data_IF_579923228790
#
_entry.id   IF_579923228790
#
_cell.length_a   1.000
_cell.length_b   1.000
_cell.length_c   1.000
_cell.angle_alpha   90.00
_cell.angle_beta   90.00
_cell.angle_gamma   90.00
#
_symmetry.space_group_name_H-M   'P 1'
#
loop_
_entity.id
_entity.type
_entity.pdbx_description
1 polymer ?
#
# COMPACT_ATOMS: atom_id res chain seq x y z
N UNK A 1 9.68 -41.68 49.13
CA UNK A 1 9.01 -41.48 47.91
C UNK A 1 8.30 -40.38 47.89
N UNK A 2 8.70 -39.39 46.87
CA UNK A 2 8.20 -37.91 46.83
C UNK A 2 7.34 -38.54 45.24
N UNK A 3 5.76 -38.62 44.82
CA UNK A 3 5.23 -38.52 43.73
C UNK A 3 5.25 -37.32 42.79
N UNK A 4 5.76 -37.32 41.95
CA UNK A 4 5.44 -36.30 40.92
C UNK A 4 4.50 -35.78 40.48
N UNK A 5 4.08 -34.35 40.50
CA UNK A 5 2.96 -33.55 40.32
C UNK A 5 2.97 -34.09 38.82
N UNK A 6 2.46 -34.57 37.99
CA UNK A 6 2.62 -34.36 36.02
C UNK A 6 1.97 -33.14 36.20
N UNK A 7 2.25 -31.53 36.04
CA UNK A 7 2.00 -31.01 35.61
C UNK A 7 1.34 -30.62 34.25
N UNK A 8 0.08 -30.76 34.19
CA UNK A 8 -0.56 -30.62 32.42
C UNK A 8 0.15 -29.01 31.83
N UNK A 9 0.68 -29.41 30.72
CA UNK A 9 1.25 -28.61 29.80
C UNK A 9 -0.22 -27.68 29.48
N UNK A 10 -0.39 -26.02 29.76
CA UNK A 10 -1.12 -25.44 29.09
C UNK A 10 -0.52 -24.56 28.29
N UNK A 11 0.02 -24.63 27.43
CA UNK A 11 1.00 -23.84 26.40
C UNK A 11 0.37 -24.30 24.83
N UNK A 12 -0.82 -25.07 24.66
CA UNK A 12 -1.18 -25.33 23.46
C UNK A 12 -2.71 -24.25 23.13
N UNK A 13 -2.56 -23.15 23.07
CA UNK A 13 -3.49 -22.26 22.81
C UNK A 13 -3.04 -21.44 22.03
N UNK A 14 -1.79 -21.32 21.07
CA UNK A 14 -1.71 -20.14 20.46
C UNK A 14 -1.22 -20.81 18.72
N UNK A 15 -1.62 -22.31 18.49
CA UNK A 15 -1.18 -22.48 17.24
C UNK A 15 -2.58 -23.28 16.39
N UNK A 16 -3.55 -22.51 16.50
CA UNK A 16 -4.77 -23.06 15.44
C UNK A 16 -5.43 -21.93 15.27
N UNK A 17 -4.60 -20.59 14.67
CA UNK A 17 -4.85 -20.07 13.59
C UNK A 17 -5.69 -21.29 12.23
N UNK A 18 -7.24 -21.70 12.63
CA UNK A 18 -7.40 -23.09 11.61
C UNK A 18 -6.89 -23.08 10.42
N UNK A 19 -6.54 -24.41 10.31
CA UNK A 19 -5.72 -24.39 9.03
C UNK A 19 -6.80 -24.15 7.79
N UNK A 20 -8.06 -24.49 8.65
CA UNK A 20 -9.54 -24.49 7.73
C UNK A 20 -9.63 -22.63 6.75
N UNK A 21 -8.99 -21.70 7.99
CA UNK A 21 -8.87 -20.56 7.48
C UNK A 21 -8.18 -19.69 6.03
N UNK A 22 -7.17 -20.67 6.09
CA UNK A 22 -5.88 -20.43 5.28
C UNK A 22 -6.13 -21.29 3.94
N UNK A 23 -6.78 -22.53 4.52
CA UNK A 23 -8.03 -22.83 2.55
C UNK A 23 -8.58 -22.28 2.20
N UNK A 24 -9.47 -21.99 2.83
CA UNK A 24 -10.32 -20.55 2.70
C UNK A 24 -9.61 -19.49 2.22
N UNK A 25 -9.35 -18.46 2.58
CA UNK A 25 -7.96 -17.82 2.26
C UNK A 25 -7.70 -18.16 0.62
N UNK A 26 -7.16 -19.32 0.63
CA UNK A 26 -6.53 -19.69 -0.83
C UNK A 26 -8.06 -20.10 -1.34
N UNK A 27 -9.13 -20.55 -1.63
CA UNK A 27 -10.10 -20.49 -2.50
C UNK A 27 -10.96 -19.60 -2.36
N UNK A 28 -10.72 -18.81 -2.07
CA UNK A 28 -11.29 -17.32 -1.91
C UNK A 28 -10.70 -16.26 -2.92
N UNK A 29 -8.99 -16.16 -3.17
CA UNK A 29 -8.13 -16.02 -3.64
C UNK A 29 -7.78 -16.82 -5.11
N UNK A 30 -8.26 -18.18 -5.18
CA UNK A 30 -7.87 -19.02 -6.78
C UNK A 30 -8.66 -18.29 -7.83
N UNK A 31 -9.87 -17.88 -7.64
CA UNK A 31 -11.07 -17.53 -8.85
C UNK A 31 -10.23 -16.27 -9.38
N UNK A 32 -10.12 -15.36 -8.17
CA UNK A 32 -9.55 -14.29 -8.72
C UNK A 32 -8.20 -14.33 -9.71
N UNK A 33 -6.90 -14.62 -8.98
CA UNK A 33 -5.86 -15.02 -9.69
C UNK A 33 -6.19 -15.64 -10.84
N UNK A 34 -6.79 -16.25 -11.31
CA UNK A 34 -7.40 -17.10 -12.15
C UNK A 34 -7.67 -16.13 -13.45
N UNK A 35 -8.52 -15.42 -12.77
CA UNK A 35 -9.20 -14.35 -13.91
C UNK A 35 -7.92 -13.21 -14.40
N UNK A 36 -6.95 -13.06 -13.27
CA UNK A 36 -6.05 -12.64 -14.01
C UNK A 36 -4.59 -13.12 -14.35
N UNK A 37 -4.74 -14.21 -14.59
CA UNK A 37 -3.62 -15.23 -14.90
C UNK A 37 -4.25 -15.23 -16.99
N UNK A 38 -5.42 -15.62 -16.49
CA UNK A 38 -6.03 -15.90 -18.47
C UNK A 38 -6.40 -14.90 -18.72
N UNK A 39 -6.47 -13.45 -18.35
CA UNK A 39 -6.48 -12.09 -19.11
C UNK A 39 -4.99 -11.41 -19.22
N UNK A 40 -4.42 -12.58 -19.00
CA UNK A 40 -2.81 -11.70 -19.02
C UNK A 40 -1.74 -11.93 -20.36
N UNK A 41 -2.96 -12.38 -21.23
CA UNK A 41 -2.38 -12.22 -22.66
C UNK A 41 -0.70 -12.36 -22.78
N UNK A 42 -0.18 -13.37 -21.86
CA UNK A 42 1.39 -14.22 -21.68
C UNK A 42 1.44 -15.01 -22.73
N UNK A 43 1.60 -15.63 -23.82
CA UNK A 43 2.00 -16.08 -24.70
C UNK A 43 1.98 -17.46 -24.44
N UNK A 44 3.76 -17.80 -23.52
CA UNK A 44 4.18 -18.90 -22.61
C UNK A 44 3.28 -19.38 -21.31
N UNK A 45 2.11 -18.54 -20.95
CA UNK A 45 0.81 -18.98 -19.66
C UNK A 45 0.03 -19.98 -20.56
N UNK A 46 -0.18 -19.78 -21.90
CA UNK A 46 -1.14 -20.61 -22.43
C UNK A 46 -1.37 -21.65 -22.35
N UNK A 47 -2.27 -22.70 -21.82
CA UNK A 47 -2.50 -23.97 -21.77
C UNK A 47 -1.72 -24.44 -20.09
N UNK A 48 -1.34 -23.46 -19.21
CA UNK A 48 -0.73 -23.41 -18.00
C UNK A 48 -1.76 -22.31 -17.15
N UNK A 49 -2.73 -22.12 -17.49
CA UNK A 49 -3.53 -21.29 -16.40
C UNK A 49 -3.67 -20.95 -15.25
N UNK A 50 -4.14 -22.56 -15.28
CA UNK A 50 -4.20 -22.96 -13.50
C UNK A 50 -3.10 -22.73 -13.12
N UNK A 51 -2.21 -24.16 -13.81
CA UNK A 51 -1.27 -24.20 -12.42
C UNK A 51 -0.65 -22.66 -11.99
N UNK A 52 0.48 -21.98 -12.75
CA UNK A 52 0.10 -20.38 -12.90
C UNK A 52 -0.62 -19.98 -11.53
N UNK A 53 -1.56 -20.07 -11.67
CA UNK A 53 -2.56 -19.54 -10.86
C UNK A 53 -2.86 -19.83 -9.62
N UNK A 54 -2.30 -21.30 -9.69
CA UNK A 54 -2.38 -22.13 -8.01
C UNK A 54 -1.13 -21.74 -7.72
N UNK A 55 0.34 -21.70 -8.11
CA UNK A 55 1.15 -21.40 -7.75
C UNK A 55 1.67 -19.58 -6.87
N UNK A 56 0.45 -18.72 -8.17
CA UNK A 56 0.51 -17.22 -7.57
C UNK A 56 -0.12 -16.96 -6.18
N UNK A 57 -1.47 -18.35 -6.47
CA UNK A 57 -2.21 -18.22 -5.20
C UNK A 57 -1.76 -18.86 -3.67
N UNK A 58 -0.76 -19.79 -3.74
CA UNK A 58 -0.37 -20.42 -3.15
C UNK A 58 0.85 -19.58 -2.28
N UNK A 59 1.45 -18.86 -3.33
CA UNK A 59 2.74 -17.90 -2.56
C UNK A 59 2.44 -17.01 -1.87
N UNK A 60 1.07 -16.51 -2.02
CA UNK A 60 0.19 -15.37 -1.47
C UNK A 60 0.04 -15.41 -0.39
N UNK A 61 -1.10 -16.87 -0.24
CA UNK A 61 -1.37 -17.34 1.16
C UNK A 61 0.02 -17.99 1.87
N UNK A 62 1.15 -18.15 1.22
CA UNK A 62 2.18 -18.09 2.44
C UNK A 62 2.62 -17.59 2.93
N UNK A 63 3.28 -16.45 2.65
CA UNK A 63 3.50 -14.95 2.47
C UNK A 63 2.95 -14.24 3.60
N UNK A 64 1.45 -14.40 3.35
CA UNK A 64 0.49 -13.54 4.51
C UNK A 64 0.54 -14.73 5.65
N UNK A 65 0.69 -15.82 5.63
CA UNK A 65 1.20 -16.85 6.84
C UNK A 65 2.35 -16.20 7.65
N UNK A 66 3.15 -16.64 7.01
CA UNK A 66 4.50 -15.87 7.05
C UNK A 66 4.37 -14.57 8.04
N UNK A 67 3.80 -13.77 7.33
CA UNK A 67 4.23 -12.11 7.73
C UNK A 67 2.61 -12.19 9.34
N UNK A 68 1.95 -13.16 8.97
CA UNK A 68 0.71 -12.97 10.50
C UNK A 68 1.52 -13.90 11.68
N UNK A 69 2.52 -14.68 11.34
CA UNK A 69 3.60 -15.53 12.49
C UNK A 69 4.80 -14.28 12.78
N UNK A 70 4.87 -13.53 12.14
CA UNK A 70 5.93 -12.36 12.63
C UNK A 70 5.48 -11.06 13.48
N UNK A 71 3.87 -10.92 13.26
CA UNK A 71 3.04 -9.88 13.83
C UNK A 71 2.78 -10.48 15.17
N UNK A 72 2.84 -11.44 15.36
CA UNK A 72 2.13 -12.59 16.38
C UNK A 72 3.37 -12.65 17.06
N UNK A 73 4.93 -12.69 16.90
CA UNK A 73 6.13 -11.93 17.45
C UNK A 73 6.71 -11.34 18.18
N UNK A 74 5.42 -10.25 17.29
CA UNK A 74 5.79 -8.84 17.57
C UNK A 74 6.79 -7.86 16.86
N UNK A 75 7.64 -8.31 15.67
CA UNK A 75 8.12 -8.14 15.16
C UNK A 75 7.92 -7.11 13.92
N UNK A 76 6.38 -7.03 13.46
CA UNK A 76 5.56 -6.46 12.62
C UNK A 76 4.03 -6.12 12.69
N UNK A 77 3.80 -4.85 12.51
CA UNK A 77 2.37 -4.71 12.69
C UNK A 77 0.92 -5.47 12.90
N UNK A 78 0.23 -5.73 13.70
CA UNK A 78 -0.84 -6.64 13.25
C UNK A 78 -1.64 -6.65 11.78
N UNK A 79 -1.72 -7.91 11.12
CA UNK A 79 -2.61 -7.77 10.26
C UNK A 79 -4.29 -7.43 10.47
N UNK A 80 -4.61 -6.34 9.89
CA UNK A 80 -5.80 -6.01 9.94
C UNK A 80 -6.86 -6.71 8.74
N UNK A 81 -6.54 -7.37 7.53
CA UNK A 81 -7.46 -8.24 6.77
C UNK A 81 -6.06 -9.31 6.44
N UNK A 82 -6.81 -10.65 6.29
CA UNK A 82 -5.80 -11.61 5.75
C UNK A 82 -6.23 -11.58 3.92
N UNK A 83 -7.41 -11.29 4.27
CA UNK A 83 -8.08 -11.31 2.28
C UNK A 83 -7.36 -9.96 1.58
N UNK A 84 -7.22 -8.87 2.56
CA UNK A 84 -6.60 -7.65 1.77
C UNK A 84 -5.29 -7.96 1.64
N UNK A 85 -4.56 -8.26 2.61
CA UNK A 85 -3.00 -8.77 2.41
C UNK A 85 -2.46 -9.37 1.46
N UNK A 86 -3.32 -10.88 1.34
CA UNK A 86 -3.18 -11.88 0.34
C UNK A 86 -3.30 -11.41 -1.39
N UNK A 87 -4.35 -10.53 -1.06
CA UNK A 87 -4.65 -10.42 -2.38
C UNK A 87 -3.77 -8.92 -2.95
N UNK A 88 -3.22 -8.18 -2.17
CA UNK A 88 -1.56 -7.13 -2.87
C UNK A 88 -1.03 -8.32 -2.93
N UNK A 89 -0.69 -9.09 -2.06
CA UNK A 89 0.78 -9.98 -2.10
C UNK A 89 0.40 -10.52 -3.68
N UNK A 90 -0.80 -11.49 -3.68
CA UNK A 90 -0.99 -12.06 -4.88
C UNK A 90 -0.53 -11.42 -6.26
N UNK A 91 -0.87 -9.98 -6.00
CA UNK A 91 -1.16 -8.75 -7.29
C UNK A 91 0.25 -8.31 -7.68
N UNK A 92 1.38 -8.49 -6.19
CA UNK A 92 2.52 -7.81 -6.75
C UNK A 92 3.35 -8.66 -7.35
N UNK A 93 3.30 -10.03 -6.88
CA UNK A 93 3.84 -11.63 -7.36
C UNK A 93 3.28 -11.73 -9.29
N UNK A 94 2.25 -11.85 -9.24
CA UNK A 94 1.36 -11.94 -10.55
C UNK A 94 2.16 -10.85 -11.65
N UNK A 95 1.82 -9.45 -11.23
CA UNK A 95 2.29 -8.44 -11.89
C UNK A 95 4.12 -8.82 -12.17
N UNK A 96 5.12 -9.03 -11.36
CA UNK A 96 6.74 -9.22 -11.42
C UNK A 96 6.73 -10.67 -12.09
N UNK A 97 6.59 -11.49 -11.96
CA UNK A 97 6.60 -12.67 -12.81
C UNK A 97 5.60 -12.11 -14.20
N UNK A 98 4.23 -11.89 -14.62
CA UNK A 98 4.16 -11.39 -15.86
C UNK A 98 5.32 -10.88 -16.39
N UNK A 99 5.55 -9.62 -16.19
CA UNK A 99 7.45 -8.87 -16.51
C UNK A 99 8.17 -9.65 -16.67
N UNK A 100 8.64 -10.80 -15.99
CA UNK A 100 9.68 -12.01 -15.93
C UNK A 100 9.13 -12.60 -17.26
N UNK A 101 7.92 -13.48 -17.38
CA UNK A 101 8.39 -13.63 -18.20
C UNK A 101 7.59 -13.29 -19.96
N UNK A 102 7.35 -11.91 -19.64
CA UNK A 102 6.77 -10.74 -21.04
C UNK A 102 8.40 -10.74 -21.94
N UNK A 103 9.55 -10.45 -20.78
CA UNK A 103 10.69 -10.05 -21.11
C UNK A 103 10.84 -11.38 -22.04
N UNK A 104 11.09 -12.32 -21.29
CA UNK A 104 11.43 -14.27 -22.07
C UNK A 104 10.97 -13.72 -23.63
N UNK A 105 9.53 -13.64 -23.58
CA UNK A 105 8.99 -13.67 -25.35
C UNK A 105 9.49 -12.80 -26.60
N UNK A 106 9.91 -11.56 -25.65
CA UNK A 106 10.05 -10.27 -26.32
C UNK A 106 11.63 -10.73 -27.52
N UNK A 107 12.78 -11.57 -26.09
CA UNK A 107 13.70 -11.55 -26.44
C UNK A 107 13.79 -12.53 -28.18
N UNK A 108 12.80 -13.18 -28.73
CA UNK A 108 12.99 -13.85 -29.64
C UNK A 108 12.09 -13.34 -30.80
N UNK A 109 11.86 -12.15 -30.92
CA UNK A 109 11.43 -11.40 -31.77
C UNK A 109 11.68 -10.13 -32.58
N UNK A 110 12.96 -9.98 -32.14
CA UNK A 110 13.92 -8.29 -32.60
C UNK A 110 15.51 -9.52 -33.61
N UNK A 111 15.05 -9.44 -34.51
CA UNK A 111 15.47 -8.90 -35.31
C UNK A 111 14.70 -8.25 -36.89
N UNK A 112 14.80 -6.76 -36.38
CA UNK A 112 14.16 -5.74 -37.46
C UNK A 112 13.10 -5.10 -36.92
N UNK A 113 12.83 -4.10 -36.69
CA UNK A 113 11.95 -3.15 -36.51
C UNK A 113 11.05 -2.56 -35.57
N UNK A 114 10.90 -2.99 -34.20
CA UNK A 114 10.08 -1.99 -33.57
C UNK A 114 10.44 -0.93 -32.17
N UNK A 115 11.33 0.09 -33.11
CA UNK A 115 11.55 1.23 -31.50
C UNK A 115 10.05 1.82 -31.64
N UNK A 116 9.37 1.73 -32.66
CA UNK A 116 8.05 3.04 -32.39
C UNK A 116 6.68 2.30 -31.62
N UNK A 117 6.68 1.02 -30.93
CA UNK A 117 6.03 0.47 -30.16
C UNK A 117 5.76 0.56 -28.34
N UNK A 118 7.10 1.60 -28.05
CA UNK A 118 6.89 1.77 -26.58
C UNK A 118 6.17 2.29 -25.81
N UNK A 119 5.09 3.40 -27.01
CA UNK A 119 4.46 4.12 -26.61
C UNK A 119 2.74 3.66 -26.02
N UNK A 120 2.49 2.57 -26.78
CA UNK A 120 1.17 2.14 -26.74
C UNK A 120 1.14 1.00 -25.23
N UNK A 121 1.79 0.41 -24.63
CA UNK A 121 2.04 -0.88 -24.09
C UNK A 121 1.78 -0.62 -22.49
N UNK A 122 1.81 0.55 -21.89
CA UNK A 122 1.07 0.58 -20.44
C UNK A 122 -0.14 0.79 -20.69
N UNK A 123 -1.18 0.89 -21.25
CA UNK A 123 -2.48 1.45 -21.75
C UNK A 123 -3.55 0.17 -21.60
N UNK A 124 -2.76 -1.35 -21.51
CA UNK A 124 -3.17 -2.20 -20.83
C UNK A 124 -3.47 -3.34 -19.66
N UNK A 125 -3.26 -2.39 -18.73
CA UNK A 125 -2.88 -2.34 -17.12
C UNK A 125 -5.01 -3.10 -17.14
N UNK A 126 -4.70 -4.36 -16.67
CA UNK A 126 -6.50 -4.80 -16.26
C UNK A 126 -6.72 -4.18 -14.79
N UNK A 127 -7.17 -3.16 -14.72
CA UNK A 127 -7.36 -2.29 -13.77
C UNK A 127 -8.35 -2.58 -13.40
N UNK A 128 -8.38 -3.27 -12.10
CA UNK A 128 -9.36 -3.67 -11.34
C UNK A 128 -10.35 -2.51 -10.68
N UNK A 129 -11.40 -1.95 -11.42
CA UNK A 129 -12.07 -0.63 -10.75
C UNK A 129 -12.13 -0.83 -9.64
N UNK A 130 -12.60 -2.05 -8.86
CA UNK A 130 -12.75 -2.13 -7.63
C UNK A 130 -11.94 -1.81 -6.60
N UNK A 131 -10.67 -2.51 -6.88
CA UNK A 131 -9.43 -2.53 -6.07
C UNK A 131 -8.64 -0.68 -6.45
N UNK A 132 -9.15 0.11 -7.56
CA UNK A 132 -8.82 1.54 -7.46
C UNK A 132 -9.61 2.37 -6.61
N UNK A 133 -10.90 1.80 -6.95
CA UNK A 133 -12.37 2.24 -5.92
C UNK A 133 -11.66 2.20 -4.47
N UNK A 134 -11.26 0.73 -4.21
CA UNK A 134 -10.90 0.54 -2.74
C UNK A 134 -9.53 1.47 -2.74
N UNK A 135 -8.26 1.53 -2.99
CA UNK A 135 -7.45 2.42 -2.99
C UNK A 135 -7.58 4.00 -3.04
N UNK A 136 -8.52 4.71 -3.94
CA UNK A 136 -8.96 5.65 -3.15
C UNK A 136 -9.88 5.90 -2.50
N UNK A 137 -10.50 5.36 -1.99
CA UNK A 137 -11.58 5.09 -0.78
C UNK A 137 -10.27 4.81 0.56
N UNK A 138 -9.56 4.33 0.45
CA UNK A 138 -8.32 4.15 1.80
C UNK A 138 -7.48 5.72 1.91
N UNK A 139 -7.16 6.07 0.59
CA UNK A 139 -6.72 7.00 0.43
C UNK A 139 -7.44 8.38 0.68
N UNK A 140 -8.43 8.62 0.36
CA UNK A 140 -9.73 9.90 0.83
C UNK A 140 -9.57 9.86 2.36
N UNK A 141 -9.88 8.49 3.06
CA UNK A 141 -10.13 8.37 4.41
C UNK A 141 -8.47 8.69 4.89
N UNK A 142 -7.92 8.59 4.36
CA UNK A 142 -6.19 9.06 5.02
C UNK A 142 -6.07 10.01 5.03
N UNK A 143 -6.46 10.95 3.81
CA UNK A 143 -5.91 11.67 3.29
C UNK A 143 -7.11 13.42 4.43
N UNK A 144 -8.17 12.69 4.62
CA UNK A 144 -9.55 13.23 5.52
C UNK A 144 -8.92 13.12 7.33
N UNK A 145 -8.21 12.18 7.63
CA UNK A 145 -7.93 12.19 8.73
C UNK A 145 -6.40 13.43 9.07
N UNK A 146 -5.85 12.99 7.81
CA UNK A 146 -4.64 13.94 8.10
C UNK A 146 -5.01 15.47 8.07
N UNK A 147 -6.14 16.03 7.61
CA UNK A 147 -6.55 16.90 7.37
C UNK A 147 -6.79 17.32 8.95
N UNK A 148 -8.17 16.55 9.46
CA UNK A 148 -8.17 16.39 10.81
C UNK A 148 -6.91 16.47 12.01
N UNK A 149 -6.33 15.69 11.64
CA UNK A 149 -5.10 16.07 12.88
C UNK A 149 -3.91 17.13 12.39
N UNK A 150 -4.10 17.68 11.60
CA UNK A 150 -3.50 18.82 11.32
C UNK A 150 -4.36 20.26 12.14
N UNK A 151 -5.62 20.06 11.51
CA UNK A 151 -6.47 20.91 11.70
C UNK A 151 -6.00 21.39 13.61
N UNK A 152 -5.80 20.38 14.55
CA UNK A 152 -5.60 20.44 16.02
C UNK A 152 -4.79 20.70 16.56
N UNK A 153 -3.55 20.82 15.56
CA UNK A 153 -1.91 21.43 15.58
C UNK A 153 -2.02 22.72 16.25
N UNK A 154 -1.09 22.81 17.03
CA UNK A 154 -0.84 24.41 17.91
C UNK A 154 -0.14 25.27 16.58
N UNK A 155 -0.63 26.35 16.58
CA UNK A 155 -0.65 27.38 15.94
C UNK A 155 0.54 27.62 14.85
N UNK A 156 1.97 27.23 15.81
CA UNK A 156 3.13 27.60 15.37
C UNK A 156 3.58 26.03 14.16
N UNK A 157 3.00 25.41 14.85
CA UNK A 157 3.47 23.59 14.07
C UNK A 157 2.46 23.44 13.01
N UNK A 158 1.21 23.75 12.50
CA UNK A 158 0.37 24.16 11.85
C UNK A 158 0.82 25.22 10.64
N UNK A 159 0.94 26.25 11.06
CA UNK A 159 1.75 27.52 10.30
C UNK A 159 2.83 26.42 9.39
N UNK A 160 4.03 26.03 10.38
CA UNK A 160 4.83 25.42 9.53
C UNK A 160 5.10 24.47 8.49
N UNK A 161 4.11 23.47 8.99
CA UNK A 161 3.65 22.45 8.05
C UNK A 161 2.94 22.70 6.88
N UNK A 162 1.68 23.67 7.06
CA UNK A 162 1.16 23.90 5.76
C UNK A 162 1.48 25.07 5.13
N UNK A 163 2.38 25.55 5.11
CA UNK A 163 3.24 26.31 4.39
C UNK A 163 4.58 25.45 3.61
N UNK A 164 5.14 24.53 4.09
CA UNK A 164 5.75 23.75 3.64
C UNK A 164 4.92 22.98 2.57
N UNK A 165 3.68 22.58 3.12
CA UNK A 165 2.88 21.95 1.52
C UNK A 165 2.68 22.85 0.68
N UNK A 166 1.91 23.80 1.02
CA UNK A 166 1.22 25.22 0.16
C UNK A 166 2.64 25.98 -0.71
N UNK A 167 4.48 25.66 -0.29
CA UNK A 167 4.96 25.47 -1.25
C UNK A 167 5.46 24.83 -2.10
N UNK A 168 5.55 23.42 -1.73
CA UNK A 168 5.32 21.48 -2.71
C UNK A 168 4.47 21.84 -3.68
N UNK A 169 3.01 22.39 -3.27
CA UNK A 169 1.81 21.92 -3.80
C UNK A 169 2.01 22.73 -5.60
N UNK A 170 1.30 22.25 -6.29
CA UNK A 170 1.03 23.65 -7.57
C UNK A 170 0.00 23.74 -7.24
N UNK A 171 -0.53 24.84 -6.66
CA UNK A 171 -2.11 25.67 -6.35
C UNK A 171 -2.42 26.05 -7.87
N UNK A 172 -1.64 26.05 -8.85
CA UNK A 172 -2.09 26.88 -10.03
C UNK A 172 -2.79 25.92 -11.13
N UNK A 173 -3.13 24.47 -10.35
CA UNK A 173 -3.82 23.40 -11.29
C UNK A 173 -5.31 23.47 -11.38
N UNK A 174 -5.90 23.39 -12.45
CA UNK A 174 -7.59 23.45 -12.59
C UNK A 174 -8.16 22.60 -12.04
N UNK A 175 -7.89 21.51 -11.30
CA UNK A 175 -8.17 20.71 -10.39
C UNK A 175 -7.66 20.89 -9.06
N UNK A 176 -8.60 20.83 -8.29
CA UNK A 176 -7.59 21.50 -6.40
C UNK A 176 -7.34 19.60 -6.23
N UNK A 177 -6.04 19.38 -5.50
CA UNK A 177 -5.68 17.99 -5.09
C UNK A 177 -6.70 17.47 -3.86
N UNK A 178 -6.65 16.15 -3.54
CA UNK A 178 -7.55 15.39 -2.65
C UNK A 178 -6.89 16.02 -1.27
N UNK A 179 -5.94 16.25 -1.57
CA UNK A 179 -5.33 17.55 0.09
C UNK A 179 -5.78 18.78 0.63
N UNK A 180 -5.70 18.89 -0.71
CA UNK A 180 -6.55 20.70 -1.13
C UNK A 180 -7.93 20.65 -0.62
N UNK A 181 -8.94 19.46 -0.91
CA UNK A 181 -10.48 19.28 -0.68
C UNK A 181 -10.17 19.05 0.94
N UNK A 182 -9.68 18.11 1.30
CA UNK A 182 -9.98 17.92 2.90
C UNK A 182 -9.40 18.75 3.68
N UNK A 183 -8.27 19.35 3.69
CA UNK A 183 -7.70 20.63 3.94
C UNK A 183 -9.52 21.68 4.08
N UNK A 184 -9.48 21.86 2.85
CA UNK A 184 -10.99 22.67 2.74
C UNK A 184 -11.84 22.43 3.61
N UNK A 185 -12.16 21.44 3.64
CA UNK A 185 -13.10 20.48 4.22
C UNK A 185 -13.15 20.73 5.92
N UNK A 186 -12.12 20.65 6.46
CA UNK A 186 -11.84 21.44 8.08
C UNK A 186 -11.34 22.62 7.97
N UNK A 187 -11.68 23.84 7.04
CA UNK A 187 -11.39 25.16 7.40
C UNK A 187 -10.08 26.01 7.10
N UNK A 188 -9.54 25.02 6.46
CA UNK A 188 -7.88 25.31 5.70
C UNK A 188 -7.49 25.21 4.80
N UNK A 189 -7.53 26.18 4.43
CA UNK A 189 -6.99 26.93 2.91
C UNK A 189 -6.12 27.60 2.57
N UNK A 190 -5.10 26.65 1.52
CA UNK A 190 -3.84 25.77 1.58
C UNK A 190 -3.09 26.85 1.20
N UNK A 191 -3.68 27.78 0.12
CA UNK A 191 -3.16 29.45 -0.44
C UNK A 191 -2.82 30.08 0.63
N UNK A 192 -3.27 30.20 1.66
CA UNK A 192 -3.57 31.15 3.05
C UNK A 192 -1.66 31.20 3.31
N UNK A 193 -1.33 30.26 3.17
CA UNK A 193 0.03 29.62 3.56
C UNK A 193 1.41 29.65 2.72
N UNK A 194 0.85 29.85 1.52
CA UNK A 194 1.81 30.03 0.03
C UNK A 194 2.46 31.16 0.60
N UNK A 195 4.26 30.90 1.15
CA UNK A 195 4.87 32.26 1.12
C UNK A 195 6.22 31.93 1.39
N UNK A 196 7.05 32.76 0.92
CA UNK A 196 8.65 32.81 0.27
C UNK A 196 9.07 31.86 1.54
N UNK A 197 10.13 31.58 1.89
CA UNK A 197 10.64 31.08 2.38
C UNK A 197 11.89 32.31 3.48
N UNK A 198 11.96 32.17 4.54
CA UNK A 198 12.70 33.12 5.08
C UNK A 198 13.83 33.33 4.98
N UNK A 199 14.59 34.28 4.46
CA UNK A 199 15.94 34.79 4.00
C UNK A 199 16.96 34.70 5.52
N UNK A 200 16.53 35.07 6.76
CA UNK A 200 17.27 34.90 7.85
C UNK A 200 17.52 32.95 8.18
N UNK A 201 18.63 33.45 8.64
CA UNK A 201 19.31 32.06 9.34
C UNK A 201 18.66 31.28 10.67
N UNK A 202 18.37 32.22 11.48
CA UNK A 202 17.80 32.01 12.99
C UNK A 202 15.93 31.84 12.35
N UNK A 203 15.24 32.11 12.09
CA UNK A 203 14.23 31.87 11.67
C UNK A 203 13.76 31.20 10.97
N UNK A 204 14.55 30.71 9.72
CA UNK A 204 14.45 29.39 9.23
C UNK A 204 15.05 28.34 9.68
N UNK A 205 16.15 28.35 10.68
CA UNK A 205 16.12 27.01 11.80
C UNK A 205 15.30 27.17 12.83
N UNK A 206 14.40 28.05 13.39
CA UNK A 206 13.01 27.54 13.96
C UNK A 206 11.78 26.58 13.14
N UNK A 207 11.86 27.25 11.89
CA UNK A 207 10.42 26.84 11.14
C UNK A 207 11.09 25.78 11.23
N UNK A 208 12.51 24.85 10.72
CA UNK A 208 12.53 23.79 10.26
C UNK A 208 12.70 22.85 11.23
N UNK A 209 12.67 23.40 12.62
CA UNK A 209 12.13 22.66 13.92
C UNK A 209 11.16 22.62 14.21
N UNK A 210 10.10 23.51 13.87
CA UNK A 210 8.30 23.32 14.17
C UNK A 210 7.76 22.38 12.83
N UNK A 211 8.37 22.51 11.82
CA UNK A 211 8.12 21.94 11.03
C UNK A 211 8.13 20.12 11.49
N UNK A 212 9.53 19.86 11.21
CA UNK A 212 9.73 18.47 11.93
C UNK A 212 9.44 17.77 13.04
N UNK A 213 8.71 19.21 14.12
CA UNK A 213 8.04 18.65 15.62
C UNK A 213 6.57 18.04 14.20
N UNK A 214 6.30 19.09 13.54
CA UNK A 214 4.64 18.85 12.90
C UNK A 214 4.56 17.44 12.02
N UNK A 215 5.44 17.46 11.41
CA UNK A 215 5.71 15.98 10.57
C UNK A 215 6.03 14.58 11.46
N UNK A 216 6.78 14.79 12.29
CA UNK A 216 6.69 13.63 13.76
C UNK A 216 5.71 13.56 14.34
N UNK A 217 4.65 14.15 14.92
CA UNK A 217 3.06 14.21 15.42
C UNK A 217 2.14 13.97 14.53
N UNK A 218 2.50 14.01 13.18
CA UNK A 218 1.36 13.87 11.91
C UNK A 218 1.65 12.35 12.03
N UNK A 219 2.55 11.61 12.04
CA UNK A 219 2.98 10.39 11.85
C UNK A 219 2.81 9.38 12.84
N UNK A 220 3.00 10.34 13.89
CA UNK A 220 2.05 9.19 15.47
C UNK A 220 0.83 9.25 15.40
N UNK A 221 -0.06 10.31 14.90
CA UNK A 221 -1.34 10.33 14.90
C UNK A 221 -1.98 9.89 13.75
N UNK A 222 -1.42 9.36 12.77
CA UNK A 222 -1.97 8.80 11.66
C UNK A 222 -1.36 7.36 11.40
N UNK A 223 -0.53 6.73 13.01
CA UNK A 223 -0.26 5.55 12.44
C UNK A 223 -1.30 4.47 13.27
N UNK A 224 -2.37 4.02 12.46
CA UNK A 224 -2.99 2.92 12.32
C UNK A 224 -1.67 1.35 12.25
#
# INVERSE_FOLDING_TARGET
MLTETTTRNDNEECTAVDDQAWYDLYNWLLPLVEMWVRDSRVSSWYGQHREIAEDIAHEAVMRTFRYHQRAARGEMAPIGSFKALSRVIARNYFRDWRKKDWCLVRSTQEDGEQRTFDAHISSHEIVDAAQIALDHLMLDSIITSVAQAVATFPKGQKVALLTDLANMTDLDSEEPSLLEQALSCVGLQLSDYKRPRPADPATRGRDAALRSIAYKRLKHEIQV
#
